data_IF_658200622605
#
_entry.id   IF_658200622605
#
_cell.length_a   1.000
_cell.length_b   1.000
_cell.length_c   1.000
_cell.angle_alpha   90.00
_cell.angle_beta   90.00
_cell.angle_gamma   90.00
#
_symmetry.space_group_name_H-M   'P 1'
#
loop_
_entity.id
_entity.type
_entity.pdbx_description
1 polymer ?
#
# COMPACT_ATOMS: atom_id res chain seq x y z
N UNK A 1 -65.84 12.78 -60.34
CA UNK A 1 -65.09 13.64 -61.73
C UNK A 1 -63.91 13.41 -61.59
N UNK A 2 -63.34 13.05 -62.72
CA UNK A 2 -62.58 12.93 -64.02
C UNK A 2 -61.31 13.78 -63.81
N UNK A 3 -60.06 12.93 -64.17
CA UNK A 3 -60.00 12.80 -65.66
C UNK A 3 -58.14 12.44 -65.61
N UNK A 4 -57.39 11.53 -65.86
CA UNK A 4 -56.73 11.04 -66.82
C UNK A 4 -55.71 12.15 -67.22
N UNK A 5 -54.60 12.03 -66.76
CA UNK A 5 -53.80 11.52 -67.94
C UNK A 5 -52.09 11.45 -67.95
N UNK A 6 -51.74 10.21 -68.46
CA UNK A 6 -50.80 9.51 -69.01
C UNK A 6 -49.93 10.19 -70.35
N UNK A 7 -48.60 10.40 -70.48
CA UNK A 7 -47.98 9.72 -71.37
C UNK A 7 -46.20 9.84 -71.20
N UNK A 8 -45.90 8.78 -70.79
CA UNK A 8 -45.07 8.06 -72.10
C UNK A 8 -43.50 8.58 -72.34
N UNK A 9 -42.94 7.64 -71.92
CA UNK A 9 -41.66 7.50 -72.38
C UNK A 9 -40.04 8.71 -72.56
N UNK A 10 -38.94 7.76 -71.87
CA UNK A 10 -37.89 7.75 -72.65
C UNK A 10 -36.94 7.44 -72.18
N UNK A 11 -36.50 5.89 -72.49
CA UNK A 11 -35.40 5.01 -72.27
C UNK A 11 -34.20 5.42 -72.51
N UNK A 12 -33.31 5.79 -71.96
CA UNK A 12 -31.49 6.07 -72.13
C UNK A 12 -31.03 5.51 -71.04
N UNK A 13 -30.26 4.00 -71.46
CA UNK A 13 -29.40 3.73 -71.13
C UNK A 13 -28.28 4.47 -71.25
N UNK A 14 -27.58 4.77 -70.18
CA UNK A 14 -26.73 5.16 -69.92
C UNK A 14 -25.32 4.62 -69.27
N UNK A 15 -24.88 3.96 -70.02
CA UNK A 15 -23.91 2.64 -68.86
C UNK A 15 -22.75 3.82 -68.15
N UNK A 16 -22.58 4.00 -66.88
CA UNK A 16 -21.53 4.43 -66.57
C UNK A 16 -20.67 3.44 -65.87
N UNK A 17 -18.91 3.77 -66.43
CA UNK A 17 -18.15 2.48 -65.55
C UNK A 17 -17.60 2.38 -64.38
N UNK A 18 -18.02 1.16 -63.76
CA UNK A 18 -18.07 1.25 -62.29
C UNK A 18 -16.09 1.30 -61.94
N UNK A 19 -15.75 2.30 -61.86
CA UNK A 19 -14.11 2.60 -61.27
C UNK A 19 -14.40 1.91 -60.02
N UNK A 20 -13.55 0.42 -59.80
CA UNK A 20 -13.42 -0.05 -58.63
C UNK A 20 -12.43 0.45 -57.85
N UNK A 21 -12.68 1.90 -56.83
CA UNK A 21 -11.68 1.84 -55.90
C UNK A 21 -10.99 0.94 -55.59
N UNK A 22 -10.35 0.31 -55.89
CA UNK A 22 -8.91 -0.56 -55.16
C UNK A 22 -8.46 0.08 -53.48
N UNK A 23 -9.55 0.21 -52.40
CA UNK A 23 -9.14 0.16 -51.06
C UNK A 23 -7.60 -0.85 -50.98
N UNK A 24 -6.74 0.15 -51.06
CA UNK A 24 -5.42 -0.10 -50.75
C UNK A 24 -5.52 0.18 -48.98
N UNK A 25 -5.74 -0.87 -48.50
CA UNK A 25 -5.47 -1.32 -47.07
C UNK A 25 -3.94 -0.42 -46.63
N UNK A 26 -3.87 0.15 -46.42
CA UNK A 26 -2.67 1.16 -45.47
C UNK A 26 -1.61 0.19 -44.94
N UNK A 27 -0.84 -0.56 -45.50
CA UNK A 27 0.05 -1.43 -44.53
C UNK A 27 0.25 -0.73 -43.68
N UNK A 28 0.42 -1.27 -41.92
CA UNK A 28 0.59 -0.47 -40.85
C UNK A 28 2.33 -0.19 -41.19
N UNK A 29 2.38 1.35 -40.89
CA UNK A 29 4.20 1.77 -40.62
C UNK A 29 4.60 0.42 -39.94
N UNK A 30 6.12 0.03 -40.54
CA UNK A 30 6.50 -0.85 -40.01
C UNK A 30 7.19 -0.02 -38.75
N UNK A 31 6.72 -0.93 -37.44
CA UNK A 31 7.12 0.14 -35.91
C UNK A 31 8.60 0.21 -36.25
N UNK A 32 9.22 1.36 -36.31
CA UNK A 32 10.46 1.91 -36.23
C UNK A 32 11.70 0.90 -35.01
N UNK A 33 12.48 0.57 -35.29
CA UNK A 33 12.85 -0.13 -34.37
C UNK A 33 12.74 0.15 -32.56
N UNK A 34 12.70 -0.98 -32.08
CA UNK A 34 12.33 -0.04 -30.34
C UNK A 34 13.18 0.30 -29.74
N UNK A 35 13.57 1.29 -29.06
CA UNK A 35 14.58 1.94 -28.51
C UNK A 35 15.48 1.39 -28.10
N UNK A 36 16.94 1.13 -28.19
CA UNK A 36 17.79 0.70 -27.32
C UNK A 36 17.92 1.04 -26.08
N UNK A 37 17.70 -0.36 -25.27
CA UNK A 37 17.74 -0.04 -23.56
C UNK A 37 19.29 0.50 -23.85
N UNK A 38 19.91 1.55 -23.35
CA UNK A 38 21.32 1.98 -22.67
C UNK A 38 20.96 1.94 -21.38
N UNK A 39 22.07 0.85 -21.47
CA UNK A 39 22.40 0.28 -19.63
C UNK A 39 23.60 1.03 -19.26
N UNK A 40 22.90 2.18 -19.00
CA UNK A 40 23.97 3.49 -17.98
C UNK A 40 24.46 2.91 -16.90
N UNK A 41 25.56 1.88 -17.09
CA UNK A 41 26.23 1.24 -15.80
C UNK A 41 27.21 2.63 -14.73
N UNK A 42 25.82 3.39 -14.17
CA UNK A 42 26.35 4.27 -13.42
C UNK A 42 26.23 4.16 -11.78
N UNK A 43 26.74 4.55 -11.10
CA UNK A 43 26.05 4.67 -9.25
C UNK A 43 24.48 4.42 -9.17
N UNK A 44 24.30 3.41 -8.99
CA UNK A 44 22.88 3.28 -8.09
C UNK A 44 21.99 4.99 -7.77
N UNK A 45 21.14 5.09 -8.32
CA UNK A 45 20.81 6.41 -7.62
C UNK A 45 20.12 6.47 -6.46
N UNK A 46 19.36 4.98 -6.01
CA UNK A 46 19.33 5.19 -4.35
C UNK A 46 17.54 4.87 -4.57
N UNK A 47 16.81 5.29 -3.88
CA UNK A 47 15.29 4.75 -4.17
C UNK A 47 14.60 5.14 -5.08
N UNK A 48 13.56 4.31 -5.39
CA UNK A 48 13.25 5.25 -6.53
C UNK A 48 12.02 5.78 -6.62
N UNK A 49 12.25 7.34 -7.26
CA UNK A 49 11.68 8.56 -7.26
C UNK A 49 10.89 8.61 -8.95
N UNK A 50 9.58 9.00 -9.37
CA UNK A 50 9.48 8.61 -10.59
C UNK A 50 8.48 10.22 -10.80
N UNK A 51 8.68 10.81 -12.18
CA UNK A 51 8.44 11.54 -12.75
C UNK A 51 7.22 11.57 -13.05
N UNK A 52 5.90 12.12 -13.07
CA UNK A 52 4.89 12.54 -13.98
C UNK A 52 4.99 13.70 -14.09
N UNK A 53 4.44 14.32 -15.73
CA UNK A 53 4.04 15.45 -16.14
C UNK A 53 2.98 15.37 -17.09
N UNK A 54 2.14 16.25 -16.80
CA UNK A 54 0.75 17.11 -17.74
C UNK A 54 0.93 18.48 -17.91
N UNK A 55 1.44 18.83 -18.90
CA UNK A 55 1.56 20.47 -19.62
C UNK A 55 3.00 20.49 -18.64
N UNK A 56 2.48 21.34 -18.19
CA UNK A 56 3.68 22.69 -17.35
C UNK A 56 3.54 21.91 -15.68
N UNK A 57 2.77 21.20 -15.46
CA UNK A 57 2.80 20.30 -14.00
C UNK A 57 3.75 19.57 -13.59
N UNK A 58 4.37 19.33 -12.98
CA UNK A 58 5.22 18.26 -12.64
C UNK A 58 4.67 17.58 -11.25
N UNK A 59 4.92 16.22 -10.82
CA UNK A 59 4.49 15.82 -9.91
C UNK A 59 5.64 14.58 -9.58
N UNK A 60 6.28 14.43 -8.54
CA UNK A 60 7.56 13.64 -8.15
C UNK A 60 7.00 12.79 -7.30
N UNK A 61 7.13 11.02 -7.30
CA UNK A 61 6.37 10.11 -6.57
C UNK A 61 7.66 9.19 -6.36
N UNK A 62 8.04 9.10 -5.19
CA UNK A 62 8.86 8.67 -4.00
C UNK A 62 8.53 6.86 -3.51
N UNK A 63 8.53 6.43 -3.84
CA UNK A 63 8.57 4.41 -3.43
C UNK A 63 9.27 4.61 -2.33
N UNK A 64 8.41 5.08 -1.08
CA UNK A 64 8.81 4.57 0.34
C UNK A 64 8.82 2.74 0.47
N UNK A 65 9.11 2.09 1.14
CA UNK A 65 9.60 0.87 1.63
C UNK A 65 9.69 0.46 3.09
N UNK A 66 8.70 -0.52 3.38
CA UNK A 66 8.86 -0.79 5.05
C UNK A 66 8.28 -2.66 4.87
N UNK A 67 9.16 -3.24 5.83
CA UNK A 67 10.36 -2.64 6.42
C UNK A 67 11.54 -2.47 6.20
N UNK A 68 12.54 -1.65 6.85
CA UNK A 68 13.69 -1.57 5.90
C UNK A 68 14.58 -2.22 7.82
N UNK A 69 16.07 -2.72 7.29
CA UNK A 69 17.10 -2.08 8.54
C UNK A 69 17.15 -1.38 9.52
N UNK A 70 16.97 -1.67 10.46
CA UNK A 70 17.14 -0.19 11.70
C UNK A 70 18.12 0.68 11.40
N UNK A 71 19.26 0.09 11.20
CA UNK A 71 20.34 1.52 10.63
C UNK A 71 20.59 1.55 9.54
N UNK A 72 19.67 1.63 8.20
CA UNK A 72 20.04 2.00 7.13
C UNK A 72 20.29 2.86 6.88
N UNK A 73 21.72 3.22 6.32
CA UNK A 73 21.62 4.32 5.24
C UNK A 73 20.76 3.69 4.08
N UNK A 74 19.97 5.26 3.47
CA UNK A 74 20.14 5.26 1.89
C UNK A 74 20.51 6.71 1.47
N UNK A 75 20.50 6.87 0.13
CA UNK A 75 20.82 8.15 -0.28
C UNK A 75 19.86 8.67 -0.56
N UNK A 76 19.69 10.28 0.00
CA UNK A 76 18.67 11.14 0.17
C UNK A 76 18.61 11.97 -0.89
N UNK A 77 19.90 12.24 -1.61
CA UNK A 77 20.51 13.63 -2.02
C UNK A 77 19.63 13.90 -3.39
N UNK A 78 18.97 12.96 -4.20
CA UNK A 78 17.89 13.03 -5.32
C UNK A 78 17.11 13.35 -5.06
N UNK A 79 16.30 12.35 -3.67
CA UNK A 79 14.73 12.98 -3.12
C UNK A 79 14.98 14.24 -2.70
N UNK A 80 15.94 14.99 -1.82
CA UNK A 80 16.76 15.67 -1.43
C UNK A 80 16.62 17.25 -2.37
N UNK A 81 17.11 16.82 -3.70
CA UNK A 81 17.58 17.68 -4.28
C UNK A 81 15.66 18.02 -5.51
N UNK A 82 14.89 17.05 -5.47
CA UNK A 82 13.45 17.52 -5.96
C UNK A 82 12.81 18.06 -5.09
N UNK A 83 12.73 17.60 -3.71
CA UNK A 83 12.15 17.87 -2.84
C UNK A 83 12.08 19.45 -2.53
N UNK A 84 13.31 19.47 -2.70
CA UNK A 84 13.78 21.13 -2.38
C UNK A 84 13.44 22.40 -3.52
N UNK A 85 13.27 22.03 -4.52
CA UNK A 85 12.72 22.78 -5.56
C UNK A 85 11.10 22.78 -5.76
N UNK A 86 10.30 22.00 -5.13
CA UNK A 86 8.86 21.27 -4.75
C UNK A 86 8.12 22.43 -4.53
N UNK A 87 6.79 23.06 -4.48
CA UNK A 87 6.20 23.97 -4.24
C UNK A 87 5.27 23.27 -3.36
N UNK A 88 5.32 22.02 -3.01
CA UNK A 88 4.55 21.59 -2.07
C UNK A 88 4.80 19.73 -1.27
N UNK A 89 4.92 19.51 -0.50
CA UNK A 89 5.06 17.82 -0.13
C UNK A 89 3.64 17.65 0.09
N UNK A 90 3.62 16.55 -0.65
CA UNK A 90 1.95 15.74 0.12
C UNK A 90 2.80 14.70 0.58
N UNK A 91 2.33 14.64 2.36
CA UNK A 91 2.27 13.82 2.76
C UNK A 91 1.47 11.75 2.23
N UNK A 92 2.08 11.21 2.91
CA UNK A 92 1.46 9.71 2.11
C UNK A 92 -0.20 9.54 2.76
N UNK A 93 -0.68 8.94 1.83
CA UNK A 93 -2.41 8.80 2.97
C UNK A 93 -1.92 8.08 3.98
N UNK A 94 -3.50 8.82 4.74
CA UNK A 94 -2.97 8.09 6.04
C UNK A 94 -4.36 7.76 6.97
N UNK A 95 -4.91 6.87 7.97
CA UNK A 95 -6.26 7.50 8.73
C UNK A 95 -5.64 7.77 10.19
N UNK A 96 -6.20 8.64 10.55
CA UNK A 96 -5.58 8.97 11.98
C UNK A 96 -7.09 8.94 12.71
N UNK A 97 -7.01 8.50 14.18
CA UNK A 97 -7.78 8.91 15.01
C UNK A 97 -7.92 10.17 15.91
N UNK A 98 -8.83 10.93 16.18
CA UNK A 98 -8.18 12.16 16.85
C UNK A 98 -9.67 12.18 18.23
N UNK A 99 -9.06 12.13 19.65
CA UNK A 99 -10.20 11.84 20.37
C UNK A 99 -10.80 13.22 21.26
N UNK A 100 -9.40 14.42 20.76
CA UNK A 100 -9.89 15.17 21.48
C UNK A 100 -9.14 15.29 23.01
N UNK A 101 -9.98 16.47 24.01
CA UNK A 101 -9.72 16.05 25.32
C UNK A 101 -10.26 14.83 26.17
N UNK A 102 -11.46 14.26 25.27
CA UNK A 102 -11.82 12.88 26.03
C UNK A 102 -10.93 12.51 25.91
N UNK A 103 -9.78 12.07 25.23
CA UNK A 103 -8.91 10.81 25.34
C UNK A 103 -8.31 10.33 26.44
N UNK A 104 -8.12 11.89 27.58
CA UNK A 104 -7.32 11.51 29.10
C UNK A 104 -8.10 10.83 29.89
N UNK A 105 -9.56 11.39 29.44
CA UNK A 105 -10.65 10.26 30.53
C UNK A 105 -10.92 8.98 29.65
N UNK A 106 -10.45 8.67 29.15
CA UNK A 106 -10.83 7.06 28.50
C UNK A 106 -9.53 6.28 28.65
N UNK A 107 -8.31 6.90 29.35
CA UNK A 107 -7.51 6.09 29.89
C UNK A 107 -7.13 4.98 30.80
N UNK A 108 -8.43 5.09 31.54
CA UNK A 108 -8.79 3.76 32.53
C UNK A 108 -9.17 2.94 32.02
N UNK A 109 -9.84 3.18 31.02
CA UNK A 109 -10.46 2.07 30.06
C UNK A 109 -10.04 1.37 29.09
N UNK A 110 -8.47 1.79 29.01
CA UNK A 110 -7.56 1.14 27.98
C UNK A 110 -7.14 -0.28 28.32
N UNK A 111 -7.28 0.02 29.75
CA UNK A 111 -6.66 -1.58 30.28
C UNK A 111 -7.66 -2.67 29.97
N UNK A 112 -6.79 -4.07 29.55
CA UNK A 112 -7.28 -4.92 29.03
C UNK A 112 -8.07 -4.54 27.02
N UNK A 113 -7.43 -3.68 26.61
CA UNK A 113 -8.13 -3.01 25.39
C UNK A 113 -8.18 -4.11 24.09
N UNK A 114 -6.87 -4.58 24.49
CA UNK A 114 -6.42 -5.65 23.60
C UNK A 114 -6.67 -6.98 23.74
N UNK A 115 -7.00 -7.46 24.94
CA UNK A 115 -7.66 -8.63 25.35
C UNK A 115 -8.94 -9.39 24.52
N UNK A 116 -8.85 -10.39 24.31
CA UNK A 116 -10.24 -10.82 23.36
C UNK A 116 -11.62 -10.62 24.72
N UNK A 117 -12.60 -10.72 24.04
CA UNK A 117 -13.52 -10.74 24.76
C UNK A 117 -14.00 -12.00 26.05
N UNK A 118 -14.71 -11.52 27.45
CA UNK A 118 -15.08 -12.57 27.96
C UNK A 118 -13.88 -13.37 28.46
N UNK A 119 -12.69 -13.18 28.27
CA UNK A 119 -11.34 -13.85 29.02
C UNK A 119 -10.84 -15.18 28.42
N UNK A 120 -11.21 -15.14 26.62
CA UNK A 120 -10.78 -16.16 26.00
C UNK A 120 -9.66 -16.09 25.51
N UNK A 121 -8.38 -17.21 25.19
CA UNK A 121 -7.36 -17.00 24.94
C UNK A 121 -7.25 -17.37 23.46
N UNK A 122 -6.55 -16.93 22.71
CA UNK A 122 -6.15 -17.41 21.51
C UNK A 122 -6.32 -18.53 20.49
N UNK A 123 -6.16 -19.46 21.81
CA UNK A 123 -6.46 -20.99 21.26
C UNK A 123 -8.12 -21.35 21.14
N UNK A 124 -9.10 -20.42 22.19
CA UNK A 124 -10.35 -20.88 21.80
C UNK A 124 -10.79 -19.83 20.50
N UNK A 125 -9.93 -18.88 20.05
CA UNK A 125 -10.85 -18.36 19.10
C UNK A 125 -9.81 -17.93 17.66
N UNK A 126 -8.88 -19.08 17.55
CA UNK A 126 -8.52 -19.25 16.16
C UNK A 126 -8.57 -20.23 15.96
N UNK A 127 -8.25 -21.10 14.53
CA UNK A 127 -8.66 -22.42 13.95
C UNK A 127 -6.97 -23.50 14.40
N UNK A 128 -7.43 -24.22 14.99
CA UNK A 128 -6.22 -25.12 15.70
C UNK A 128 -4.99 -25.35 14.71
N UNK A 129 -4.85 -25.21 14.10
CA UNK A 129 -4.23 -25.90 12.58
C UNK A 129 -3.50 -24.15 12.33
N UNK A 130 -3.85 -22.85 12.96
CA UNK A 130 -3.18 -21.82 12.69
C UNK A 130 -2.46 -21.33 13.82
N UNK A 131 -2.99 -21.97 14.93
CA UNK A 131 -2.87 -22.35 16.68
C UNK A 131 -1.20 -22.77 16.83
N UNK A 132 -1.23 -23.78 15.99
CA UNK A 132 -0.02 -25.07 15.92
C UNK A 132 1.24 -24.38 15.37
N UNK A 133 0.76 -23.41 14.40
CA UNK A 133 1.95 -22.93 13.66
C UNK A 133 2.16 -21.11 14.29
N UNK A 134 1.49 -20.79 15.09
CA UNK A 134 1.68 -19.53 16.25
C UNK A 134 2.60 -19.87 17.21
N UNK A 135 2.99 -21.17 18.26
CA UNK A 135 3.65 -21.63 19.24
C UNK A 135 4.60 -21.63 18.81
N UNK A 136 5.35 -22.39 17.60
CA UNK A 136 6.78 -21.86 17.43
C UNK A 136 7.11 -20.67 17.69
N UNK A 137 6.89 -19.81 16.78
CA UNK A 137 6.61 -18.50 16.49
C UNK A 137 6.94 -17.75 17.68
N UNK A 138 5.98 -18.21 18.46
CA UNK A 138 5.79 -17.18 19.99
C UNK A 138 6.59 -17.91 20.42
N UNK A 139 7.38 -18.95 20.60
CA UNK A 139 8.13 -19.12 21.06
C UNK A 139 9.89 -18.87 20.86
N UNK A 140 10.19 -18.56 19.35
CA UNK A 140 11.11 -17.94 18.91
C UNK A 140 11.30 -16.47 19.47
N UNK A 141 9.80 -15.75 19.21
CA UNK A 141 10.03 -14.73 19.33
C UNK A 141 9.40 -13.83 20.20
N UNK A 142 8.79 -14.03 21.29
CA UNK A 142 8.08 -13.60 22.21
C UNK A 142 8.53 -14.28 23.58
N UNK A 143 9.31 -15.68 23.50
CA UNK A 143 9.12 -16.38 24.79
C UNK A 143 8.28 -16.87 25.48
N UNK A 144 8.24 -16.83 26.87
CA UNK A 144 7.36 -17.49 27.43
C UNK A 144 6.00 -16.39 28.33
N UNK A 145 5.84 -15.01 27.71
CA UNK A 145 4.99 -14.12 27.56
C UNK A 145 3.75 -14.44 27.44
N UNK A 146 2.77 -15.55 28.60
CA UNK A 146 1.55 -16.09 28.38
C UNK A 146 0.75 -14.61 28.58
N UNK A 147 0.78 -13.67 28.71
CA UNK A 147 -0.08 -12.52 28.86
C UNK A 147 -0.57 -12.38 27.45
N UNK A 148 0.19 -12.54 26.05
CA UNK A 148 -0.11 -12.56 24.47
C UNK A 148 -1.30 -13.47 24.39
N UNK A 149 -1.45 -14.51 25.12
CA UNK A 149 -2.59 -15.63 24.38
C UNK A 149 -3.93 -15.20 24.81
N UNK A 150 -3.62 -13.92 25.78
CA UNK A 150 -5.12 -13.30 25.97
C UNK A 150 -5.33 -11.98 25.24
N UNK A 151 -4.76 -11.89 24.54
CA UNK A 151 -4.60 -10.71 23.16
C UNK A 151 -5.90 -11.08 22.00
N UNK A 152 -6.18 -9.86 21.57
CA UNK A 152 -6.84 -10.27 20.19
C UNK A 152 -6.35 -10.87 19.24
N UNK A 153 -6.43 -11.86 17.91
CA UNK A 153 -5.44 -12.50 17.03
C UNK A 153 -4.68 -11.55 16.39
N UNK A 154 -5.77 -10.29 15.83
CA UNK A 154 -4.69 -8.76 15.68
C UNK A 154 -3.90 -8.61 16.23
N UNK A 155 -3.97 -8.14 17.80
CA UNK A 155 -2.93 -7.51 18.64
C UNK A 155 -1.73 -8.70 18.94
N UNK A 156 -1.94 -10.12 19.15
CA UNK A 156 -0.75 -11.06 19.22
C UNK A 156 -0.40 -10.99 18.04
N UNK A 157 0.03 -10.99 17.08
CA UNK A 157 -0.08 -11.46 15.59
C UNK A 157 0.79 -9.92 15.01
N UNK A 158 -0.04 -8.89 15.87
CA UNK A 158 0.94 -7.75 15.28
C UNK A 158 2.39 -7.35 16.63
N UNK A 159 2.41 -8.34 17.49
CA UNK A 159 3.46 -7.70 19.01
C UNK A 159 4.62 -9.04 17.96
N UNK A 160 4.46 -10.36 17.48
CA UNK A 160 4.68 -10.99 17.25
C UNK A 160 5.46 -10.83 15.65
N UNK A 161 4.91 -10.25 14.64
CA UNK A 161 5.56 -9.72 13.74
C UNK A 161 6.45 -8.75 14.03
N UNK A 162 6.54 -7.31 14.92
CA UNK A 162 7.17 -6.91 15.87
C UNK A 162 8.40 -7.36 15.68
N UNK A 163 8.82 -8.55 16.41
CA UNK A 163 9.29 -9.28 17.64
C UNK A 163 10.08 -9.81 16.51
N UNK A 164 9.84 -10.48 15.10
CA UNK A 164 10.11 -11.06 14.18
C UNK A 164 10.85 -10.40 13.22
N UNK A 165 10.47 -8.98 13.05
CA UNK A 165 11.10 -7.96 12.50
C UNK A 165 12.30 -7.63 12.80
N UNK A 166 12.64 -7.56 14.49
CA UNK A 166 13.67 -7.62 15.35
C UNK A 166 14.47 -8.05 15.14
N UNK A 167 13.68 -9.63 15.40
CA UNK A 167 14.88 -10.55 15.25
C UNK A 167 15.35 -10.53 14.14
N UNK A 168 15.49 -10.15 13.48
CA UNK A 168 15.41 -10.43 11.91
C UNK A 168 16.75 -8.86 11.33
N UNK A 169 16.65 -8.13 12.59
CA UNK A 169 17.21 -6.82 11.96
C UNK A 169 16.63 -5.54 11.44
N UNK A 170 15.25 -6.42 10.89
CA UNK A 170 14.12 -5.11 10.71
C UNK A 170 13.60 -4.24 11.61
N UNK A 171 13.01 -3.35 10.95
CA UNK A 171 12.07 -2.50 11.81
C UNK A 171 10.60 -1.47 10.57
N UNK A 172 9.73 -2.03 11.28
CA UNK A 172 8.87 -1.43 10.05
C UNK A 172 8.90 0.24 10.76
N UNK A 173 9.39 0.76 11.71
CA UNK A 173 9.58 2.77 11.56
C UNK A 173 10.94 2.74 10.98
N UNK A 174 10.90 3.12 9.92
CA UNK A 174 12.20 3.30 8.79
C UNK A 174 12.61 4.95 9.05
N UNK A 175 12.26 5.84 9.43
CA UNK A 175 12.88 6.88 9.94
C UNK A 175 12.58 7.65 8.58
N UNK A 176 12.22 7.36 6.76
CA UNK A 176 11.99 7.83 6.00
C UNK A 176 10.93 9.05 6.33
N UNK A 177 9.66 9.37 6.38
CA UNK A 177 8.92 10.01 6.81
C UNK A 177 9.19 11.11 7.22
N UNK A 178 10.22 10.89 8.65
CA UNK A 178 10.58 11.69 9.24
C UNK A 178 12.25 12.44 8.85
N UNK A 179 12.90 11.94 7.39
CA UNK A 179 13.74 12.31 6.68
C UNK A 179 13.03 13.18 5.58
N UNK A 180 11.96 12.70 5.13
CA UNK A 180 11.26 13.69 4.25
C UNK A 180 10.58 14.85 4.82
N UNK A 181 10.05 14.92 5.68
CA UNK A 181 9.77 16.26 6.35
C UNK A 181 10.64 16.56 7.10
N UNK A 182 12.08 16.20 7.54
CA UNK A 182 13.03 17.30 7.74
C UNK A 182 13.65 18.09 6.49
N UNK A 183 13.80 17.22 6.05
CA UNK A 183 13.58 18.08 4.53
C UNK A 183 12.63 19.31 4.01
N UNK A 184 11.43 18.75 3.83
CA UNK A 184 10.75 19.91 3.34
C UNK A 184 10.87 20.99 4.44
N UNK A 185 11.03 20.77 6.08
CA UNK A 185 11.14 22.13 6.86
C UNK A 185 12.31 22.85 6.44
N UNK A 186 13.27 22.03 6.08
CA UNK A 186 14.66 22.59 5.90
C UNK A 186 14.88 23.37 4.62
N UNK A 187 14.05 23.08 3.72
CA UNK A 187 13.48 24.27 2.61
C UNK A 187 12.83 25.05 2.60
N UNK A 188 11.78 25.16 3.60
CA UNK A 188 10.83 25.82 3.89
C UNK A 188 9.39 25.44 2.45
N UNK A 189 9.31 23.91 2.26
CA UNK A 189 8.60 23.32 1.65
C UNK A 189 7.45 22.99 2.33
N UNK A 190 5.78 23.75 1.47
CA UNK A 190 4.84 23.77 2.13
C UNK A 190 4.24 22.13 2.18
N UNK A 191 3.93 21.47 3.07
CA UNK A 191 3.34 20.36 3.49
C UNK A 191 1.91 20.04 3.42
N UNK A 192 1.75 19.51 2.47
CA UNK A 192 0.03 18.93 2.77
C UNK A 192 -0.44 17.90 2.99
N UNK A 193 -0.87 17.62 4.17
CA UNK A 193 -1.39 16.19 4.58
C UNK A 193 -2.84 16.18 4.02
N UNK A 194 -2.41 14.69 3.20
CA UNK A 194 -3.25 14.09 2.44
C UNK A 194 -4.30 12.82 3.06
N UNK A 195 -4.13 12.26 4.65
CA UNK A 195 -5.01 11.60 5.58
C UNK A 195 -6.18 12.13 5.90
N UNK A 196 -6.73 11.32 6.49
CA UNK A 196 -8.42 11.60 6.70
C UNK A 196 -8.31 11.12 8.32
N UNK A 197 -8.94 11.62 9.00
CA UNK A 197 -8.71 11.79 10.23
C UNK A 197 -10.38 11.77 10.87
N UNK A 198 -10.60 10.60 11.61
CA UNK A 198 -11.78 10.44 12.10
C UNK A 198 -11.77 10.91 13.60
N UNK A 199 -12.82 11.88 13.97
CA UNK A 199 -12.90 12.35 15.16
C UNK A 199 -14.16 11.31 16.50
N UNK A 200 -13.34 10.82 17.36
CA UNK A 200 -14.50 10.19 18.31
C UNK A 200 -14.88 11.21 19.03
N UNK A 201 -16.28 11.16 19.11
CA UNK A 201 -16.60 12.30 20.08
C UNK A 201 -16.76 11.47 21.34
N UNK A 202 -17.46 10.58 21.69
CA UNK A 202 -17.17 9.96 23.12
C UNK A 202 -16.04 8.78 23.18
N UNK A 203 -15.09 8.72 23.27
CA UNK A 203 -13.54 7.92 23.81
C UNK A 203 -14.09 6.56 24.15
N UNK A 204 -14.41 6.91 25.61
CA UNK A 204 -14.84 5.58 26.94
C UNK A 204 -15.95 5.08 26.22
N UNK A 205 -17.46 5.57 25.15
CA UNK A 205 -18.31 4.53 24.81
C UNK A 205 -17.70 3.73 23.92
N UNK A 206 -16.72 4.63 22.56
CA UNK A 206 -16.12 3.50 21.48
C UNK A 206 -15.01 2.61 22.65
N UNK A 207 -14.16 2.91 23.48
CA UNK A 207 -13.46 1.58 23.94
C UNK A 207 -14.21 0.66 24.60
N UNK A 208 -15.12 1.40 25.33
CA UNK A 208 -16.40 0.16 26.03
C UNK A 208 -16.91 -1.04 24.86
N UNK A 209 -17.53 -0.37 23.76
CA UNK A 209 -18.15 -0.58 22.69
C UNK A 209 -16.72 -1.87 22.48
N UNK A 210 -16.06 -1.09 21.43
CA UNK A 210 -14.53 -2.32 21.11
C UNK A 210 -14.30 -3.29 21.95
N UNK A 211 -14.13 -3.32 23.42
CA UNK A 211 -13.75 -4.32 24.04
C UNK A 211 -14.97 -5.29 24.07
N UNK A 212 -16.60 -5.08 23.68
CA UNK A 212 -16.95 -6.26 23.60
C UNK A 212 -17.48 -7.03 22.48
N UNK A 213 -16.72 -6.17 21.13
CA UNK A 213 -16.71 -6.41 20.09
C UNK A 213 -16.45 -7.64 19.73
N UNK A 214 -16.49 -8.39 18.53
CA UNK A 214 -15.71 -9.47 17.92
C UNK A 214 -15.37 -8.66 16.68
N UNK A 215 -13.79 -8.80 16.99
CA UNK A 215 -13.31 -8.81 15.71
C UNK A 215 -13.07 -9.65 14.37
N UNK A 216 -12.92 -9.26 13.13
CA UNK A 216 -12.68 -10.19 11.90
C UNK A 216 -11.39 -10.32 11.42
N UNK A 217 -10.34 -10.40 12.34
CA UNK A 217 -9.12 -10.08 12.30
C UNK A 217 -7.90 -11.67 12.54
N UNK A 218 -8.91 -12.93 11.99
CA UNK A 218 -8.29 -14.16 11.97
C UNK A 218 -7.76 -14.10 10.53
N UNK A 219 -8.43 -13.04 9.70
CA UNK A 219 -6.78 -13.29 8.01
C UNK A 219 -5.75 -12.72 8.62
N UNK A 220 -6.16 -11.44 9.23
CA UNK A 220 -4.55 -10.55 9.31
C UNK A 220 -3.75 -11.23 10.29
N UNK A 221 -4.10 -12.11 11.20
CA UNK A 221 -3.67 -13.33 12.29
C UNK A 221 -2.77 -14.25 11.09
N UNK A 222 -3.18 -15.18 10.31
CA UNK A 222 -3.04 -15.90 9.49
C UNK A 222 -1.80 -15.23 8.41
N UNK A 223 -2.04 -14.71 7.98
CA UNK A 223 -1.26 -13.78 7.07
C UNK A 223 -0.02 -13.09 7.95
N UNK A 224 0.02 -12.75 8.70
CA UNK A 224 1.41 -12.68 9.89
C UNK A 224 2.15 -13.15 10.17
N UNK A 225 1.77 -14.64 10.30
CA UNK A 225 2.15 -15.98 10.43
C UNK A 225 3.37 -16.16 9.38
N UNK A 226 2.19 -16.54 8.34
CA UNK A 226 2.71 -16.86 6.62
C UNK A 226 3.92 -16.26 6.69
N UNK A 227 3.68 -14.84 7.02
CA UNK A 227 4.84 -13.68 6.01
C UNK A 227 6.16 -13.99 6.98
N UNK A 228 5.52 -14.38 9.04
CA UNK A 228 7.27 -14.65 9.37
C UNK A 228 7.93 -16.13 8.65
N UNK A 229 7.18 -16.93 8.80
CA UNK A 229 7.51 -18.48 8.35
C UNK A 229 8.10 -18.04 6.83
N UNK A 230 7.98 -17.30 5.77
CA UNK A 230 8.32 -17.62 4.72
C UNK A 230 9.19 -16.12 3.88
N UNK A 231 8.67 -14.76 4.83
CA UNK A 231 9.16 -13.87 3.74
C UNK A 231 10.05 -12.65 4.35
N UNK A 232 11.09 -13.35 5.60
CA UNK A 232 11.93 -12.32 6.12
C UNK A 232 13.49 -12.27 5.14
N UNK A 233 13.46 -13.38 4.91
CA UNK A 233 14.74 -13.35 4.01
C UNK A 233 14.08 -12.10 2.51
N UNK A 234 13.45 -12.60 2.52
CA UNK A 234 12.86 -11.52 0.81
C UNK A 234 12.40 -10.33 1.37
N UNK A 235 12.07 -9.95 2.57
CA UNK A 235 11.99 -8.20 3.15
C UNK A 235 13.76 -7.80 3.04
N UNK A 236 14.68 -8.65 3.66
CA UNK A 236 15.66 -8.17 3.28
C UNK A 236 16.31 -8.10 2.06
N UNK A 237 16.28 -8.41 1.46
CA UNK A 237 16.56 -8.86 0.00
C UNK A 237 16.08 -7.39 -0.51
N UNK A 238 14.23 -7.04 -0.37
CA UNK A 238 13.79 -6.00 -1.53
C UNK A 238 14.48 -4.66 -0.59
N UNK A 239 14.70 -4.89 0.65
CA UNK A 239 15.29 -3.71 1.62
C UNK A 239 16.20 -2.73 1.19
N UNK A 240 17.21 -4.24 0.60
CA UNK A 240 18.48 -3.79 -0.15
C UNK A 240 18.10 -3.30 -1.26
N UNK A 241 18.23 -3.90 -1.95
CA UNK A 241 17.14 -3.76 -3.22
C UNK A 241 16.49 -1.93 -3.62
N UNK A 242 16.20 -1.62 -3.04
CA UNK A 242 14.93 -0.40 -2.82
C UNK A 242 16.05 0.69 -2.67
N UNK A 243 16.76 0.95 -1.17
CA UNK A 243 17.85 1.30 -1.07
C UNK A 243 18.84 1.67 -2.23
N UNK A 244 19.00 0.73 -3.04
CA UNK A 244 19.76 0.56 -4.38
C UNK A 244 19.24 1.21 -5.40
N UNK A 245 17.65 1.30 -5.80
CA UNK A 245 16.79 1.39 -6.82
C UNK A 245 16.82 0.40 -7.76
N UNK A 246 16.96 -0.69 -6.86
CA UNK A 246 17.17 -2.16 -7.88
C UNK A 246 15.53 -2.69 -8.14
N UNK A 247 14.54 -1.86 -8.89
CA UNK A 247 13.03 -2.41 -9.41
C UNK A 247 13.09 -3.47 -9.74
N UNK A 248 14.28 -3.91 -10.38
CA UNK A 248 13.94 -5.28 -11.33
C UNK A 248 13.67 -6.84 -10.16
N UNK A 249 14.65 -6.60 -9.06
CA UNK A 249 15.25 -7.29 -7.91
C UNK A 249 13.49 -7.33 -6.80
N UNK A 250 13.18 -5.95 -6.68
CA UNK A 250 11.65 -5.92 -6.23
C UNK A 250 11.09 -6.89 -6.36
N UNK A 251 10.40 -6.40 -8.02
CA UNK A 251 9.31 -6.70 -8.99
C UNK A 251 9.59 -8.47 -9.17
N UNK A 252 10.57 -8.83 -8.83
CA UNK A 252 11.09 -10.40 -9.22
C UNK A 252 10.71 -10.98 -7.91
N UNK A 253 10.64 -10.28 -6.98
CA UNK A 253 9.69 -11.09 -5.15
C UNK A 253 8.78 -11.62 -5.09
N UNK A 254 7.94 -12.48 -4.72
CA UNK A 254 7.12 -12.63 -4.71
C UNK A 254 6.39 -11.53 -2.96
N UNK A 255 5.26 -10.60 -2.98
CA UNK A 255 4.92 -9.88 -1.83
C UNK A 255 4.09 -10.88 -1.58
N UNK A 256 4.25 -11.17 -0.07
CA UNK A 256 2.56 -11.78 0.68
C UNK A 256 2.62 -10.46 1.69
N UNK A 257 2.01 -9.87 1.28
CA UNK A 257 1.05 -8.12 2.30
C UNK A 257 0.67 -8.68 2.89
N UNK A 258 0.55 -8.77 4.30
CA UNK A 258 -0.40 -9.07 5.20
C UNK A 258 -1.21 -7.20 6.15
N UNK A 259 -0.72 -6.66 5.19
CA UNK A 259 -1.47 -4.66 5.76
C UNK A 259 -2.69 -4.46 4.91
N UNK A 260 -3.29 -5.33 3.95
CA UNK A 260 -4.67 -5.31 3.44
C UNK A 260 -5.44 -6.00 4.46
N UNK A 261 -5.42 -7.26 4.70
CA UNK A 261 -6.09 -8.28 5.84
C UNK A 261 -5.89 -7.49 7.45
N UNK A 262 -5.40 -6.55 7.46
CA UNK A 262 -5.02 -6.13 8.54
C UNK A 262 -5.90 -4.47 8.91
N UNK A 263 -5.85 -4.17 7.46
CA UNK A 263 -6.99 -2.91 7.43
C UNK A 263 -8.12 -3.37 7.65
N UNK A 264 -8.44 -4.07 6.51
CA UNK A 264 -10.05 -5.02 6.73
C UNK A 264 -10.78 -5.37 8.14
N UNK A 265 -9.47 -5.31 8.97
CA UNK A 265 -10.10 -5.99 10.57
C UNK A 265 -10.38 -4.43 11.24
N UNK A 266 -9.38 -3.93 10.94
CA UNK A 266 -9.65 -2.77 11.31
C UNK A 266 -10.74 -1.90 11.27
N UNK A 267 -11.04 -1.53 9.83
CA UNK A 267 -11.99 -0.83 9.22
C UNK A 267 -13.53 -1.78 8.91
N UNK A 268 -13.71 -2.88 9.64
CA UNK A 268 -15.04 -3.60 9.73
C UNK A 268 -15.28 -3.71 10.72
N UNK A 269 -14.34 -3.22 11.86
CA UNK A 269 -14.61 -3.05 13.56
C UNK A 269 -14.63 -1.60 14.04
N UNK A 270 -14.79 -0.72 13.09
CA UNK A 270 -15.27 0.32 13.87
C UNK A 270 -16.54 1.17 13.03
N UNK A 271 -17.04 0.27 12.50
CA UNK A 271 -18.34 0.51 11.69
C UNK A 271 -19.22 -0.07 12.65
#
# INVERSE_FOLDING_TARGET
>A
MLRHFVPLLCLCLLAVPAWAQSDTVAEPAAAGPAPEKILVVGQRPGPGLWKISKGEHVMWVFGAYSPLPAKMEWRAHEVEAKLSQSQEFLSPPSTGIAAGYGAMTALPFMVGFKNNPDGAMLKDVVPADVYARWLPLKAKYIGENDGIERERPMFASDELFRKGLAHAGLSGNTGIDKKLYEIATKYKVKVTRTGVTTKIESPVKTIRAFKKSTLNDLACFSRSIEQLETDLDAMRIRANAWAKGDIAVIESLKFADRGDACADAVMTSVV
#
